data_IF_150020114469
#
_entry.id   IF_150020114469
#
_cell.length_a   1.000
_cell.length_b   1.000
_cell.length_c   1.000
_cell.angle_alpha   90.00
_cell.angle_beta   90.00
_cell.angle_gamma   90.00
#
_symmetry.space_group_name_H-M   'P 1'
#
loop_
_entity.id
_entity.type
_entity.pdbx_description
1 polymer ?
#
# COMPACT_ATOMS: atom_id res chain seq x y z
N UNK A 1 -12.99 -10.54 -69.39
CA UNK A 1 -13.59 -9.92 -68.53
C UNK A 1 -12.54 -9.84 -67.51
N UNK A 2 -11.53 -8.85 -66.80
CA UNK A 2 -10.50 -8.68 -66.07
C UNK A 2 -11.64 -8.89 -64.54
N UNK A 3 -10.55 -9.60 -63.57
CA UNK A 3 -10.57 -9.45 -62.11
C UNK A 3 -9.87 -9.34 -61.72
N UNK A 4 -9.11 -7.96 -60.78
CA UNK A 4 -7.68 -7.39 -60.47
C UNK A 4 -8.33 -7.53 -59.44
N UNK A 5 -7.11 -7.97 -58.32
CA UNK A 5 -6.82 -7.57 -57.13
C UNK A 5 -7.56 -7.90 -55.56
N UNK A 6 -6.84 -8.49 -54.73
CA UNK A 6 -6.10 -7.82 -53.90
C UNK A 6 -4.85 -9.10 -52.88
N UNK A 7 -3.77 -9.19 -52.62
CA UNK A 7 -3.28 -9.40 -51.92
C UNK A 7 -3.00 -8.95 -50.64
N UNK A 8 -3.22 -9.65 -49.50
CA UNK A 8 -3.64 -8.28 -48.41
C UNK A 8 -2.47 -9.24 -47.79
N UNK A 9 -1.41 -8.33 -47.98
CA UNK A 9 0.36 -8.26 -47.47
C UNK A 9 0.27 -7.43 -45.43
N UNK A 10 -0.25 -8.99 -45.11
CA UNK A 10 -0.44 -8.61 -43.71
C UNK A 10 1.05 -7.45 -43.08
N UNK A 11 1.48 -6.35 -43.08
CA UNK A 11 2.66 -6.25 -42.44
C UNK A 11 2.37 -6.15 -41.18
N UNK A 12 3.42 -7.16 -40.49
CA UNK A 12 3.27 -7.30 -38.97
C UNK A 12 4.32 -5.95 -38.62
N UNK A 13 3.71 -4.87 -38.43
CA UNK A 13 4.22 -4.10 -37.40
C UNK A 13 4.73 -5.02 -35.83
N UNK A 14 5.49 -5.12 -36.07
CA UNK A 14 6.66 -5.98 -35.14
C UNK A 14 6.92 -4.50 -34.46
N UNK A 15 5.98 -4.36 -33.12
CA UNK A 15 6.28 -3.02 -32.17
C UNK A 15 7.31 -3.77 -31.10
N UNK A 16 8.80 -3.16 -31.52
CA UNK A 16 10.13 -3.79 -30.24
C UNK A 16 9.21 -2.80 -29.27
N UNK A 17 8.80 -4.22 -28.52
CA UNK A 17 8.11 -3.97 -26.84
C UNK A 17 9.77 -3.82 -26.52
N UNK A 18 10.20 -2.78 -26.14
CA UNK A 18 11.13 -2.64 -25.05
C UNK A 18 10.74 -2.56 -23.73
N UNK A 19 11.30 -4.06 -23.50
CA UNK A 19 11.54 -4.80 -22.39
C UNK A 19 11.51 -3.54 -21.40
N UNK A 20 10.13 -3.58 -20.63
CA UNK A 20 10.23 -2.42 -19.24
C UNK A 20 11.06 -2.70 -18.48
N UNK A 21 12.17 -2.76 -18.52
CA UNK A 21 13.25 -3.05 -17.39
C UNK A 21 13.21 -1.79 -16.48
N UNK A 22 12.73 -1.76 -15.18
CA UNK A 22 12.76 -0.94 -14.15
C UNK A 22 11.82 -0.88 -12.92
N UNK A 23 11.74 0.16 -12.55
CA UNK A 23 10.76 0.28 -11.46
C UNK A 23 9.26 0.11 -11.59
N UNK A 24 8.59 0.40 -12.91
CA UNK A 24 7.28 0.53 -13.31
C UNK A 24 6.76 -1.08 -13.35
N UNK A 25 8.01 -1.83 -14.15
CA UNK A 25 7.69 -3.22 -14.16
C UNK A 25 7.49 -4.17 -13.15
N UNK A 26 8.90 -3.74 -12.56
CA UNK A 26 8.69 -4.29 -11.16
C UNK A 26 7.11 -4.43 -10.12
N UNK A 27 6.57 -2.75 -10.05
CA UNK A 27 5.77 -2.79 -9.58
C UNK A 27 4.29 -3.11 -10.25
N UNK A 28 4.41 -3.57 -11.63
CA UNK A 28 3.51 -4.28 -12.32
C UNK A 28 3.80 -6.20 -11.80
N UNK A 29 4.66 -6.45 -11.44
CA UNK A 29 5.01 -8.09 -10.93
C UNK A 29 4.07 -7.93 -9.86
N UNK A 30 4.28 -7.15 -8.89
CA UNK A 30 4.54 -6.65 -7.22
C UNK A 30 2.98 -6.83 -7.45
N UNK A 31 1.82 -5.68 -8.34
CA UNK A 31 0.36 -5.51 -8.32
C UNK A 31 -0.40 -7.46 -8.24
N UNK A 32 0.23 -7.90 -9.02
CA UNK A 32 0.03 -9.54 -9.21
C UNK A 32 0.47 -10.50 -8.42
N UNK A 33 1.51 -10.55 -8.09
CA UNK A 33 2.49 -11.80 -7.41
C UNK A 33 2.21 -11.46 -5.77
N UNK A 34 1.95 -10.30 -5.43
CA UNK A 34 2.11 -10.26 -4.01
C UNK A 34 0.60 -11.04 -3.28
N UNK A 35 1.79 -11.89 -2.40
CA UNK A 35 0.43 -12.63 -1.46
C UNK A 35 -0.70 -12.26 -0.40
N UNK A 36 -0.73 -10.97 -0.15
CA UNK A 36 -1.29 -10.06 0.82
C UNK A 36 -2.00 -9.47 -0.03
N UNK A 37 -2.06 -9.26 -1.38
CA UNK A 37 -2.93 -8.02 -2.41
C UNK A 37 -4.00 -9.93 -2.68
N UNK A 38 -2.82 -10.91 -3.48
CA UNK A 38 -4.07 -12.10 -3.27
C UNK A 38 -5.44 -12.05 -2.16
N UNK A 39 -4.87 -12.30 -1.17
CA UNK A 39 -5.24 -12.51 0.25
C UNK A 39 -6.66 -11.23 0.45
N UNK A 40 -6.00 -10.07 0.08
CA UNK A 40 -7.17 -9.04 0.46
C UNK A 40 -8.00 -9.24 -0.81
N UNK A 41 -7.92 -9.63 -2.09
CA UNK A 41 -8.79 -10.12 -2.72
C UNK A 41 -10.04 -11.08 -2.08
N UNK A 42 -9.70 -12.03 -1.63
CA UNK A 42 -10.71 -12.91 -0.95
C UNK A 42 -11.63 -12.51 0.04
N UNK A 43 -10.63 -11.71 0.69
CA UNK A 43 -11.14 -11.06 1.87
C UNK A 43 -12.47 -9.83 1.57
N UNK A 44 -11.93 -9.14 0.68
CA UNK A 44 -12.55 -8.20 0.01
C UNK A 44 -14.02 -9.21 -0.98
N UNK A 45 -13.98 -10.07 -1.11
CA UNK A 45 -15.23 -10.94 -2.08
C UNK A 45 -15.94 -11.01 -0.65
N UNK A 46 -14.88 -11.61 0.14
CA UNK A 46 -16.42 -12.38 1.40
C UNK A 46 -16.68 -11.33 2.11
N UNK A 47 -16.13 -9.85 2.36
CA UNK A 47 -16.91 -8.88 2.82
C UNK A 47 -18.06 -8.27 1.91
N UNK A 48 -18.32 -8.07 0.66
CA UNK A 48 -19.34 -8.04 -0.31
C UNK A 48 -20.45 -9.24 0.08
N UNK A 49 -20.07 -10.36 0.12
CA UNK A 49 -21.04 -11.45 0.32
C UNK A 49 -21.67 -11.00 1.74
N UNK A 50 -21.01 -10.44 2.86
CA UNK A 50 -21.40 -10.76 4.46
C UNK A 50 -22.05 -9.35 3.97
N UNK A 51 -21.85 -8.20 3.48
CA UNK A 51 -22.65 -6.91 3.30
C UNK A 51 -23.75 -7.22 2.63
N UNK A 52 -24.30 -8.45 1.59
CA UNK A 52 -25.36 -8.78 1.15
C UNK A 52 -26.23 -9.93 2.45
N UNK A 53 -25.49 -9.90 2.86
CA UNK A 53 -26.40 -11.15 3.94
C UNK A 53 -27.66 -9.98 4.38
N UNK A 54 -29.10 -11.08 5.01
CA UNK A 54 -29.92 -10.02 5.73
C UNK A 54 -30.85 -8.54 4.93
N UNK A 55 -30.55 -9.24 3.68
CA UNK A 55 -31.66 -8.40 2.61
C UNK A 55 -32.80 -9.20 2.26
N UNK A 56 -33.41 -10.24 2.82
CA UNK A 56 -34.05 -11.43 2.83
C UNK A 56 -34.90 -11.77 3.68
N UNK A 57 -36.55 -12.00 3.68
CA UNK A 57 -37.01 -12.04 5.33
C UNK A 57 -36.30 -13.30 6.05
N UNK A 58 -36.78 -12.96 7.46
CA UNK A 58 -36.67 -14.07 8.56
C UNK A 58 -36.93 -15.24 8.23
N UNK A 59 -36.48 -16.49 7.80
CA UNK A 59 -36.60 -18.02 7.70
C UNK A 59 -38.19 -18.15 8.39
N UNK A 60 -39.15 -18.58 7.80
CA UNK A 60 -40.60 -19.31 7.91
C UNK A 60 -40.29 -19.99 9.67
N UNK A 61 -41.24 -19.76 10.44
CA UNK A 61 -40.94 -21.02 11.63
C UNK A 61 -42.32 -21.98 11.40
N UNK A 62 -42.00 -23.23 11.92
CA UNK A 62 -43.14 -24.35 11.81
C UNK A 62 -42.62 -24.97 12.84
N UNK A 63 -43.88 -24.69 14.26
CA UNK A 63 -44.18 -25.43 15.29
C UNK A 63 -45.34 -26.38 15.18
N UNK A 64 -44.85 -27.33 16.19
CA UNK A 64 -46.00 -28.54 16.53
C UNK A 64 -45.85 -28.29 18.06
N UNK A 65 -47.00 -27.94 18.36
CA UNK A 65 -47.31 -28.26 20.33
C UNK A 65 -48.07 -29.69 20.12
N UNK A 66 -48.05 -30.69 21.18
CA UNK A 66 -48.53 -31.70 22.03
C UNK A 66 -48.62 -31.73 23.44
N UNK A 67 -50.09 -30.83 23.85
CA UNK A 67 -50.52 -30.28 24.78
C UNK A 67 -51.03 -31.62 25.51
N UNK A 68 -50.66 -32.41 27.03
CA UNK A 68 -51.35 -33.46 27.82
C UNK A 68 -52.76 -32.43 28.27
N UNK A 69 -53.59 -32.28 28.61
CA UNK A 69 -54.80 -31.80 29.51
C UNK A 69 -54.93 -32.65 30.82
N UNK A 70 -55.00 -31.83 31.59
CA UNK A 70 -55.14 -32.50 32.90
C UNK A 70 -56.06 -31.73 33.65
N UNK A 71 -57.13 -31.58 34.64
CA UNK A 71 -57.36 -33.05 34.96
C UNK A 71 -58.15 -33.82 33.75
N UNK A 72 -58.46 -35.32 34.08
CA UNK A 72 -58.97 -36.03 33.37
C UNK A 72 -60.90 -35.45 32.66
N UNK A 73 -60.71 -35.42 31.61
CA UNK A 73 -61.60 -34.69 31.09
C UNK A 73 -60.95 -33.53 30.17
N UNK A 74 -60.01 -32.52 30.29
CA UNK A 74 -59.40 -31.47 29.85
C UNK A 74 -59.25 -31.88 28.34
N UNK A 75 -58.84 -33.03 27.80
CA UNK A 75 -58.36 -33.41 26.19
C UNK A 75 -57.14 -32.82 25.70
N UNK A 76 -56.50 -33.84 24.90
CA UNK A 76 -55.22 -33.42 24.47
C UNK A 76 -55.63 -32.25 23.22
N UNK A 77 -54.47 -31.50 23.42
CA UNK A 77 -54.38 -30.66 22.45
C UNK A 77 -53.21 -30.69 21.36
N UNK A 78 -53.46 -30.66 19.94
CA UNK A 78 -52.14 -30.91 18.73
C UNK A 78 -52.13 -29.60 18.26
N UNK A 79 -51.60 -28.64 18.58
CA UNK A 79 -50.90 -27.57 17.62
C UNK A 79 -50.22 -27.45 16.06
N UNK A 80 -50.34 -27.07 15.39
CA UNK A 80 -49.47 -27.23 13.91
C UNK A 80 -49.39 -25.25 13.84
N UNK A 81 -48.38 -24.76 13.32
CA UNK A 81 -48.63 -23.51 13.01
C UNK A 81 -47.45 -23.15 12.20
N UNK A 82 -47.68 -22.96 11.47
CA UNK A 82 -46.90 -22.20 10.12
C UNK A 82 -46.64 -20.46 10.10
N UNK A 83 -45.47 -19.45 10.93
CA UNK A 83 -45.55 -18.43 10.92
C UNK A 83 -44.26 -17.71 10.24
N UNK A 84 -44.51 -16.37 9.14
CA UNK A 84 -43.67 -15.41 8.29
C UNK A 84 -44.11 -14.32 9.05
N UNK A 85 -42.52 -14.26 9.61
CA UNK A 85 -42.25 -12.62 10.25
C UNK A 85 -41.82 -12.09 9.17
N UNK A 86 -42.40 -10.35 8.83
CA UNK A 86 -41.47 -9.46 7.98
C UNK A 86 -41.14 -8.70 8.68
N UNK A 87 -40.25 -7.65 7.85
CA UNK A 87 -39.37 -6.47 8.55
C UNK A 87 -40.93 -5.81 7.57
N UNK A 88 -40.97 -4.42 7.93
CA UNK A 88 -41.93 -3.79 7.20
C UNK A 88 -41.11 -3.51 5.63
N UNK A 89 -41.65 -3.04 4.61
CA UNK A 89 -40.86 -3.39 3.29
C UNK A 89 -40.29 -2.95 2.89
N UNK A 90 -39.97 -1.16 3.48
CA UNK A 90 -38.67 -0.34 3.60
C UNK A 90 -37.77 -0.58 3.77
N UNK A 91 -37.68 -1.58 5.16
CA UNK A 91 -36.83 -1.79 5.58
C UNK A 91 -35.49 -2.67 4.39
N UNK A 92 -36.24 -3.55 3.88
CA UNK A 92 -35.23 -4.21 2.77
C UNK A 92 -34.99 -3.49 1.62
N UNK A 93 -35.27 -2.35 1.36
CA UNK A 93 -35.07 -1.51 0.31
C UNK A 93 -34.10 -1.21 1.00
N UNK A 94 -34.30 -0.27 2.18
CA UNK A 94 -32.73 0.81 2.76
C UNK A 94 -31.82 -0.56 3.28
N UNK A 95 -31.63 -1.70 3.61
CA UNK A 95 -30.65 -2.22 3.47
C UNK A 95 -30.03 -2.60 2.67
N UNK A 96 -30.90 -2.84 0.94
CA UNK A 96 -29.88 -3.10 0.21
C UNK A 96 -29.44 -2.05 -0.35
N UNK A 97 -29.63 -0.49 0.01
CA UNK A 97 -29.34 0.92 -0.48
C UNK A 97 -27.70 0.44 0.56
N UNK A 98 -28.09 -0.12 1.88
CA UNK A 98 -26.99 0.13 2.51
C UNK A 98 -25.38 -0.90 2.26
N UNK A 99 -26.51 -2.26 2.18
CA UNK A 99 -24.86 -3.16 1.39
C UNK A 99 -24.55 -2.75 0.13
N UNK A 100 -25.13 -1.93 -0.83
CA UNK A 100 -24.47 -1.67 -1.82
C UNK A 100 -23.29 -0.42 -1.79
N UNK A 101 -23.61 0.62 -0.80
CA UNK A 101 -22.68 1.50 -0.39
C UNK A 101 -21.50 1.15 0.54
N UNK A 102 -21.92 0.31 1.06
CA UNK A 102 -20.89 -0.81 2.32
C UNK A 102 -19.84 -1.51 1.12
N UNK A 103 -20.40 -2.13 -0.24
CA UNK A 103 -20.05 -2.82 -1.25
C UNK A 103 -18.60 -1.79 -1.59
N UNK A 104 -19.22 -0.55 -2.31
CA UNK A 104 -18.61 -0.03 -3.27
C UNK A 104 -17.33 0.46 -1.53
N UNK A 105 -17.04 0.82 -0.91
CA UNK A 105 -16.68 1.17 0.04
C UNK A 105 -15.73 0.32 0.54
N UNK A 106 -15.82 -1.16 0.00
CA UNK A 106 -14.80 -2.12 0.03
C UNK A 106 -14.10 -1.99 -1.34
N UNK A 107 -14.42 -1.56 -2.19
CA UNK A 107 -13.53 -1.56 -3.36
C UNK A 107 -12.67 -0.38 -3.54
N UNK A 108 -13.29 0.75 -2.60
CA UNK A 108 -12.11 1.96 -2.34
C UNK A 108 -10.99 1.29 -1.38
N UNK A 109 -11.35 0.79 -0.40
CA UNK A 109 -10.02 -0.04 1.06
C UNK A 109 -9.09 -1.16 -0.51
N UNK A 110 -9.72 -1.79 -0.57
CA UNK A 110 -9.06 -2.90 -1.90
C UNK A 110 -7.89 -2.02 -2.54
N UNK A 111 -8.76 -0.81 -2.91
CA UNK A 111 -7.26 0.02 -4.07
C UNK A 111 -6.55 0.73 -2.86
N UNK A 112 -6.72 1.10 -1.96
CA UNK A 112 -5.77 1.78 -0.73
C UNK A 112 -4.90 1.00 -0.39
N UNK A 113 -5.33 -0.15 -0.03
CA UNK A 113 -4.23 -1.58 0.34
C UNK A 113 -3.27 -1.91 -0.92
N UNK A 114 -3.79 -2.49 -2.09
CA UNK A 114 -2.55 -2.10 -3.85
C UNK A 114 -1.93 -1.38 -3.40
N UNK A 115 -2.06 0.26 -3.44
CA UNK A 115 -1.57 1.66 -3.62
C UNK A 115 -0.27 1.36 -2.42
N UNK A 116 -0.91 1.18 -1.20
CA UNK A 116 0.35 0.99 0.06
C UNK A 116 1.52 -0.08 -0.27
N UNK A 117 0.72 -1.14 -1.04
CA UNK A 117 1.93 -2.30 -1.01
C UNK A 117 2.78 -1.54 -2.68
N UNK A 118 2.01 -1.27 -3.12
CA UNK A 118 2.82 -0.99 -4.42
C UNK A 118 3.70 0.60 -4.17
N UNK A 119 3.23 1.64 -2.88
CA UNK A 119 4.72 2.86 -2.61
C UNK A 119 5.63 1.71 -2.03
N UNK A 120 5.12 0.78 -0.91
CA UNK A 120 6.32 0.39 0.09
C UNK A 120 7.14 -0.52 -1.11
N UNK A 121 6.56 -1.15 -2.10
CA UNK A 121 7.88 -1.51 -3.43
C UNK A 121 8.15 -0.37 -3.88
N UNK A 122 8.36 0.82 -4.16
CA UNK A 122 8.69 1.78 -5.03
C UNK A 122 9.38 2.43 -4.10
N UNK A 123 9.46 2.85 -2.95
CA UNK A 123 10.30 2.95 -2.16
C UNK A 123 11.60 2.35 -2.05
N UNK A 124 10.84 0.58 -1.47
CA UNK A 124 12.31 -0.08 -1.65
C UNK A 124 13.09 -0.38 -3.32
N UNK A 125 12.65 0.31 -4.34
CA UNK A 125 13.07 -0.17 -4.82
C UNK A 125 14.19 0.83 -5.08
N UNK A 126 13.43 2.46 -5.14
CA UNK A 126 14.26 4.09 -5.28
C UNK A 126 15.66 3.44 -4.07
N UNK A 127 15.76 2.56 -2.92
CA UNK A 127 16.33 2.41 -2.21
C UNK A 127 17.13 1.60 -2.87
N UNK A 128 17.63 0.41 -3.21
CA UNK A 128 17.83 -0.43 -4.30
C UNK A 128 19.10 0.02 -5.23
N UNK A 129 18.26 1.26 -5.93
CA UNK A 129 19.08 2.30 -6.57
C UNK A 129 20.32 3.01 -5.90
N UNK A 130 19.96 3.70 -4.90
CA UNK A 130 20.90 4.12 -4.16
C UNK A 130 21.98 2.80 -3.72
N UNK A 131 21.58 1.89 -3.23
CA UNK A 131 22.50 1.14 -3.06
C UNK A 131 23.51 0.47 -3.83
N UNK A 132 22.87 0.30 -4.99
CA UNK A 132 23.95 -0.09 -6.37
C UNK A 132 24.62 1.15 -6.49
N UNK A 133 24.22 2.60 -6.58
CA UNK A 133 24.74 4.02 -6.87
C UNK A 133 26.35 4.03 -6.09
N UNK A 134 25.60 3.48 -4.75
CA UNK A 134 26.96 3.30 -3.99
C UNK A 134 27.97 2.11 -3.75
N UNK A 135 27.17 0.82 -4.07
CA UNK A 135 28.27 -0.07 -5.00
C UNK A 135 29.24 0.04 -5.74
N UNK A 136 28.71 1.34 -6.73
CA UNK A 136 29.44 1.66 -7.88
C UNK A 136 30.63 2.34 -7.60
N UNK A 137 30.71 3.16 -6.53
CA UNK A 137 31.95 4.03 -6.13
C UNK A 137 32.32 3.28 -5.31
N UNK A 138 31.91 2.35 -3.93
CA UNK A 138 32.97 1.86 -3.40
C UNK A 138 33.59 0.66 -4.35
N UNK A 139 33.35 0.35 -5.23
CA UNK A 139 34.06 -0.74 -6.39
C UNK A 139 35.55 0.04 -6.55
N UNK A 140 34.98 0.90 -7.46
CA UNK A 140 36.03 2.23 -7.69
C UNK A 140 36.97 2.37 -6.55
N UNK A 141 36.86 2.61 -5.37
CA UNK A 141 37.65 3.11 -3.95
C UNK A 141 38.27 1.44 -4.07
N UNK A 142 38.06 0.43 -3.69
CA UNK A 142 38.62 -0.90 -3.61
C UNK A 142 39.38 -1.04 -4.80
N UNK A 143 39.35 -0.66 -5.60
CA UNK A 143 40.53 -1.15 -6.72
C UNK A 143 41.46 0.14 -6.64
N UNK A 144 41.29 0.91 -6.28
CA UNK A 144 42.02 1.95 -6.15
C UNK A 144 43.45 1.39 -5.16
N UNK A 145 42.25 1.44 -3.91
CA UNK A 145 43.14 1.17 -2.46
C UNK A 145 43.67 -0.29 -3.05
N UNK A 146 43.36 -1.05 -3.70
CA UNK A 146 43.97 -2.64 -3.42
C UNK A 146 45.76 -2.10 -4.52
N UNK A 147 45.57 -1.25 -5.44
CA UNK A 147 46.83 -0.84 -6.33
C UNK A 147 47.69 -0.42 -5.11
N UNK A 148 47.23 0.68 -4.74
CA UNK A 148 47.80 1.40 -3.60
C UNK A 148 48.85 0.28 -2.66
N UNK A 149 47.97 -0.82 -2.06
CA UNK A 149 48.80 -1.72 -1.25
C UNK A 149 50.01 -2.21 -2.41
N UNK A 150 49.14 -2.74 -3.11
CA UNK A 150 50.64 -3.36 -4.43
C UNK A 150 51.80 -2.25 -4.14
N UNK A 151 51.50 -1.03 -4.45
CA UNK A 151 52.66 0.22 -5.38
C UNK A 151 53.58 0.12 -3.66
N UNK A 152 52.44 0.37 -2.28
CA UNK A 152 53.39 0.57 -1.32
C UNK A 152 54.50 -0.46 -1.14
N UNK A 153 53.82 -1.99 -1.12
CA UNK A 153 54.85 -3.23 -1.27
C UNK A 153 55.97 -3.40 -2.06
N UNK A 154 56.02 -2.83 -3.33
CA UNK A 154 56.65 -2.61 -4.25
C UNK A 154 57.69 -1.26 -3.67
N UNK A 155 57.58 -0.46 -2.88
CA UNK A 155 58.24 0.30 -2.76
C UNK A 155 59.25 0.28 -1.44
N UNK A 156 58.50 -0.93 -0.49
CA UNK A 156 59.05 -1.33 0.55
C UNK A 156 60.13 -2.64 0.69
N UNK A 157 60.07 -3.11 -0.84
CA UNK A 157 60.86 -4.05 -1.27
C UNK A 157 61.58 -3.89 -2.20
N UNK A 158 62.00 -2.11 -2.73
CA UNK A 158 62.31 -1.41 -3.48
C UNK A 158 63.73 -0.63 -2.25
N UNK A 159 63.07 -0.78 -1.02
CA UNK A 159 63.85 0.72 -0.03
C UNK A 159 63.22 2.16 0.26
N UNK A 160 62.32 2.24 -0.67
CA UNK A 160 61.60 3.41 -1.03
C UNK A 160 60.57 4.00 -0.04
N UNK A 161 59.77 2.83 0.94
CA UNK A 161 59.27 3.17 1.76
C UNK A 161 59.45 1.88 2.97
N UNK A 162 58.46 2.40 4.11
CA UNK A 162 58.68 1.97 5.39
C UNK A 162 57.89 0.68 5.73
N UNK A 163 57.78 0.09 6.50
CA UNK A 163 56.59 -0.87 6.86
C UNK A 163 55.53 -0.64 7.05
N UNK A 164 55.61 0.56 8.54
CA UNK A 164 54.39 1.49 8.67
C UNK A 164 53.77 2.27 7.31
N UNK A 165 54.31 2.31 6.27
CA UNK A 165 53.38 2.99 5.16
C UNK A 165 52.89 1.71 4.65
N UNK A 166 52.91 0.60 4.30
CA UNK A 166 52.09 -0.40 3.74
C UNK A 166 51.01 -0.82 4.93
N UNK A 167 51.54 -1.15 6.07
CA UNK A 167 50.49 -1.28 7.37
C UNK A 167 49.03 -0.23 7.22
N UNK A 168 49.34 1.18 7.04
CA UNK A 168 48.16 2.09 6.68
C UNK A 168 47.68 1.94 5.84
N UNK A 169 48.43 1.41 4.52
CA UNK A 169 47.54 1.28 3.14
C UNK A 169 46.69 -0.18 3.37
N UNK A 170 47.05 -1.03 4.07
CA UNK A 170 46.57 -2.20 4.07
C UNK A 170 45.21 -1.98 5.28
N UNK A 171 45.53 -0.45 6.02
CA UNK A 171 44.06 -0.57 6.93
C UNK A 171 43.28 0.21 6.42
N UNK A 172 43.14 1.09 5.35
CA UNK A 172 42.60 1.70 4.68
C UNK A 172 41.90 0.86 3.73
N UNK A 173 42.63 -0.28 2.77
CA UNK A 173 41.90 -1.35 2.53
C UNK A 173 40.74 -2.02 3.02
N UNK A 174 41.17 -2.41 4.53
CA UNK A 174 40.24 -3.33 5.20
C UNK A 174 39.10 -2.70 5.84
N UNK A 175 39.19 -1.50 6.11
CA UNK A 175 37.96 -0.48 6.22
C UNK A 175 37.14 -0.18 5.00
N UNK A 176 38.02 -0.38 3.58
CA UNK A 176 36.87 -0.08 2.51
C UNK A 176 36.38 -1.40 1.72
N UNK A 177 37.26 -2.40 2.23
CA UNK A 177 36.13 -3.96 2.02
C UNK A 177 35.38 -4.11 3.05
N UNK A 178 35.08 -3.56 4.32
CA UNK A 178 34.16 -3.68 5.17
C UNK A 178 32.67 -2.46 4.65
N UNK A 179 33.06 -1.38 4.32
CA UNK A 179 32.23 -0.65 3.24
C UNK A 179 31.51 -1.37 2.46
N UNK A 180 32.30 -2.07 1.23
CA UNK A 180 32.11 -2.73 0.12
C UNK A 180 30.86 -4.06 0.82
N UNK A 181 31.25 -4.54 1.86
CA UNK A 181 30.21 -5.91 2.46
C UNK A 181 29.31 -5.36 3.36
N UNK A 182 29.17 -4.63 3.72
CA UNK A 182 28.23 -3.83 4.67
C UNK A 182 27.19 -2.90 3.59
N UNK A 183 27.21 -2.77 2.35
CA UNK A 183 26.32 -2.57 1.11
C UNK A 183 25.81 -3.46 0.48
N UNK A 184 26.58 -4.58 -0.20
CA UNK A 184 26.43 -5.60 -0.65
C UNK A 184 25.35 -6.10 0.27
N UNK A 185 25.34 -6.59 1.53
CA UNK A 185 24.42 -7.20 2.98
C UNK A 185 22.93 -6.16 2.49
N UNK A 186 22.90 -4.57 2.70
CA UNK A 186 22.08 -3.73 2.47
C UNK A 186 21.19 -4.11 1.30
N UNK A 187 22.03 -4.40 -0.23
CA UNK A 187 21.82 -4.99 -1.05
C UNK A 187 20.12 -5.61 -1.22
N UNK A 188 21.30 -7.07 -0.26
CA UNK A 188 20.60 -8.43 -0.34
C UNK A 188 19.22 -8.43 0.80
N UNK A 189 19.77 -7.42 1.63
CA UNK A 189 18.29 -7.33 2.33
C UNK A 189 17.14 -6.66 2.00
N UNK A 190 17.81 -5.81 0.93
CA UNK A 190 16.62 -5.24 0.48
C UNK A 190 15.74 -5.75 -0.97
N UNK A 191 16.57 -7.02 -1.46
CA UNK A 191 16.31 -7.71 -2.88
C UNK A 191 15.43 -8.78 -2.13
N UNK A 192 15.47 -8.80 -0.46
CA UNK A 192 14.98 -9.90 -0.20
C UNK A 192 13.26 -9.35 0.27
N UNK A 193 13.30 -8.14 1.05
CA UNK A 193 12.33 -7.51 0.91
C UNK A 193 11.47 -7.19 -0.53
N UNK A 194 12.07 -6.87 -1.38
CA UNK A 194 11.24 -7.05 -2.60
C UNK A 194 10.61 -8.29 -3.08
N UNK A 195 11.19 -9.50 -2.80
CA UNK A 195 11.60 -10.68 -3.11
C UNK A 195 9.94 -11.23 -2.50
N UNK A 196 9.84 -10.60 -1.03
CA UNK A 196 8.79 -10.41 -0.28
C UNK A 196 7.65 -9.97 -0.85
N UNK A 197 7.64 -8.61 -1.34
CA UNK A 197 6.44 -7.90 -1.99
C UNK A 197 6.71 -8.47 -3.17
N UNK A 198 7.22 -8.84 -4.06
CA UNK A 198 6.70 -9.74 -5.55
C UNK A 198 6.34 -11.35 -5.03
N UNK A 199 6.12 -11.52 -3.64
CA UNK A 199 5.44 -12.89 -3.55
C UNK A 199 6.35 -13.66 -3.36
N UNK A 200 7.44 -13.73 -3.56
CA UNK A 200 8.43 -14.92 -3.41
C UNK A 200 9.22 -15.04 -4.60
N UNK A 201 9.12 -14.42 -5.56
CA UNK A 201 9.45 -14.10 -6.92
C UNK A 201 10.79 -12.87 -6.72
N UNK A 202 11.95 -13.55 -7.30
CA UNK A 202 13.41 -12.84 -7.31
C UNK A 202 13.37 -11.55 -8.11
N UNK A 203 13.53 -10.45 -8.04
CA UNK A 203 13.35 -9.51 -8.38
C UNK A 203 14.83 -9.12 -9.11
N UNK A 204 15.20 -8.74 -10.60
CA UNK A 204 16.69 -8.36 -10.76
C UNK A 204 15.89 -7.02 -11.73
N UNK A 205 16.79 -5.89 -10.09
CA UNK A 205 16.92 -4.32 -10.52
C UNK A 205 18.30 -3.92 -10.06
N UNK A 206 19.11 -3.56 -11.02
CA UNK A 206 20.49 -3.32 -11.05
C UNK A 206 20.69 -2.13 -11.50
N UNK A 207 19.45 -1.20 -11.66
CA UNK A 207 19.30 0.02 -12.46
C UNK A 207 20.27 0.86 -11.30
N UNK A 208 21.15 2.08 -11.41
CA UNK A 208 21.97 3.20 -11.27
C UNK A 208 21.52 4.32 -11.36
N UNK A 209 20.61 4.76 -11.67
CA UNK A 209 20.16 6.01 -12.35
C UNK A 209 18.18 5.92 -12.00
N UNK A 210 17.63 6.90 -11.03
CA UNK A 210 16.36 6.97 -10.83
C UNK A 210 15.63 7.61 -12.06
N UNK A 211 14.27 7.22 -12.26
CA UNK A 211 13.42 7.70 -13.24
C UNK A 211 13.56 9.53 -13.06
N UNK A 212 13.21 9.99 -14.26
CA UNK A 212 13.01 11.00 -14.88
C UNK A 212 11.61 11.48 -14.00
N UNK A 213 12.02 12.56 -13.04
CA UNK A 213 10.54 13.45 -12.13
C UNK A 213 10.58 14.33 -13.14
N UNK A 214 8.90 14.61 -13.42
CA UNK A 214 8.20 15.44 -14.00
C UNK A 214 8.33 17.18 -13.52
N UNK A 215 8.20 18.38 -13.92
CA UNK A 215 8.33 19.00 -12.39
C UNK A 215 7.22 19.30 -12.03
N UNK A 216 7.30 18.90 -10.55
CA UNK A 216 6.80 19.21 -8.86
C UNK A 216 5.93 20.87 -9.43
N UNK A 217 4.72 20.70 -9.38
CA UNK A 217 3.71 21.52 -9.53
C UNK A 217 4.36 22.78 -8.25
N UNK A 218 3.67 23.89 -8.01
CA UNK A 218 3.14 25.05 -6.72
C UNK A 218 2.25 23.52 -5.75
N UNK A 219 2.67 23.59 -4.25
CA UNK A 219 2.24 23.19 -3.34
C UNK A 219 0.63 22.46 -3.31
N UNK A 220 -0.02 23.73 -3.85
CA UNK A 220 -1.47 24.55 -3.69
C UNK A 220 -1.94 23.59 -4.56
N UNK A 221 -1.72 23.28 -5.97
CA UNK A 221 -2.01 22.96 -6.76
C UNK A 221 -2.10 21.00 -7.11
N UNK A 222 -0.54 20.08 -6.26
CA UNK A 222 -0.15 19.61 -5.96
C UNK A 222 -1.00 18.65 -4.74
N UNK A 223 -1.63 19.42 -3.95
CA UNK A 223 -2.37 18.99 -2.74
C UNK A 223 -3.94 18.96 -3.46
N UNK A 224 -4.39 19.73 -4.31
CA UNK A 224 -5.25 19.44 -4.86
C UNK A 224 -6.04 18.12 -5.57
N UNK A 225 -4.58 18.19 -6.67
CA UNK A 225 -4.47 16.98 -7.38
C UNK A 225 -4.58 15.73 -6.81
N UNK A 226 -3.86 15.66 -5.65
CA UNK A 226 -3.79 14.14 -4.68
C UNK A 226 -5.29 14.21 -3.68
N UNK A 227 -5.66 15.12 -3.29
CA UNK A 227 -7.40 15.30 -2.77
C UNK A 227 -8.26 14.42 -3.77
N UNK A 228 -8.33 15.30 -5.32
CA UNK A 228 -9.18 14.46 -6.33
C UNK A 228 -8.85 13.12 -6.41
N UNK A 229 -7.45 12.53 -6.34
CA UNK A 229 -7.25 11.28 -6.42
C UNK A 229 -6.94 10.27 -5.54
N UNK A 230 -6.92 10.69 -4.38
CA UNK A 230 -6.79 9.92 -2.86
C UNK A 230 -8.02 9.08 -2.71
N UNK A 231 -7.81 7.26 -2.76
CA UNK A 231 -8.55 6.53 -2.57
C UNK A 231 -8.74 6.72 -0.89
N UNK A 232 -8.14 6.83 -0.27
CA UNK A 232 -7.86 7.11 1.81
C UNK A 232 -9.22 8.01 1.86
N UNK A 233 -8.99 9.56 0.93
CA UNK A 233 -9.42 10.23 1.19
C UNK A 233 -11.22 10.10 0.88
N UNK A 234 -11.11 9.05 -0.29
CA UNK A 234 -12.58 8.95 -0.89
C UNK A 234 -13.09 8.04 0.10
N UNK A 235 -12.47 6.73 0.83
CA UNK A 235 -12.93 5.79 1.92
C UNK A 235 -13.75 7.01 3.34
N UNK A 236 -12.73 8.06 3.59
CA UNK A 236 -13.60 8.58 4.55
C UNK A 236 -14.87 9.60 4.11
N UNK A 237 -14.67 9.95 2.88
CA UNK A 237 -16.56 10.73 2.54
C UNK A 237 -17.25 9.64 1.94
N UNK A 238 -17.02 8.52 1.59
CA UNK A 238 -18.47 7.42 1.56
C UNK A 238 -18.64 7.12 2.80
N UNK A 239 -18.04 6.83 4.16
CA UNK A 239 -17.80 6.61 5.09
C UNK A 239 -19.16 7.40 5.95
N UNK A 240 -19.15 8.22 5.59
CA UNK A 240 -20.26 9.47 5.71
C UNK A 240 -21.80 8.71 5.75
N UNK A 241 -21.35 9.04 4.08
CA UNK A 241 -22.76 8.34 2.99
C UNK A 241 -22.97 6.54 3.70
N UNK A 242 -22.59 5.48 4.32
CA UNK A 242 -22.84 4.64 4.86
C UNK A 242 -23.37 5.08 6.13
N UNK A 243 -22.83 5.61 7.07
CA UNK A 243 -23.47 5.99 8.70
C UNK A 243 -25.08 6.56 8.12
N UNK A 244 -24.78 7.68 7.28
CA UNK A 244 -26.50 8.36 7.43
C UNK A 244 -27.31 7.50 6.20
N UNK A 245 -26.90 5.95 5.74
CA UNK A 245 -27.83 5.04 5.27
C UNK A 245 -28.10 4.22 6.53
N UNK A 246 -26.93 4.01 7.65
CA UNK A 246 -27.36 3.12 8.85
C UNK A 246 -28.49 3.95 9.49
N UNK A 247 -28.32 4.88 9.90
CA UNK A 247 -29.58 5.72 10.21
C UNK A 247 -30.57 5.60 9.72
N UNK A 248 -31.22 5.32 8.54
CA UNK A 248 -32.05 5.75 7.88
C UNK A 248 -32.44 4.08 7.66
N UNK A 249 -31.96 2.74 7.89
CA UNK A 249 -31.77 1.39 8.09
C UNK A 249 -32.49 1.48 9.67
N UNK A 250 -31.67 2.29 10.28
CA UNK A 250 -31.92 2.12 12.20
C UNK A 250 -33.63 2.53 12.29
N UNK A 251 -33.89 4.27 11.90
CA UNK A 251 -35.04 4.41 11.47
C UNK A 251 -36.15 3.69 11.23
N UNK A 252 -36.14 2.45 10.34
CA UNK A 252 -37.02 1.82 8.90
C UNK A 252 -37.29 0.82 10.30
N UNK A 253 -36.11 -0.29 10.88
CA UNK A 253 -36.64 -1.05 11.90
C UNK A 253 -37.66 -0.18 12.66
N UNK A 254 -37.68 0.45 13.38
CA UNK A 254 -39.00 0.97 14.15
C UNK A 254 -40.42 1.12 13.75
N UNK A 255 -40.67 0.42 12.57
CA UNK A 255 -41.67 0.69 11.86
C UNK A 255 -42.53 -1.11 12.18
N UNK A 256 -43.68 -1.42 12.14
CA UNK A 256 -44.10 -2.26 12.80
C UNK A 256 -43.49 -3.57 11.85
N UNK A 257 -43.46 -4.95 12.65
CA UNK A 257 -42.96 -5.84 11.74
C UNK A 257 -44.73 -6.35 11.97
N UNK A 258 -44.82 -7.20 10.46
CA UNK A 258 -45.99 -8.21 9.86
C UNK A 258 -45.42 -9.59 10.04
N UNK A 259 -46.74 -10.33 10.70
CA UNK A 259 -46.16 -11.72 10.92
C UNK A 259 -47.62 -12.43 10.06
N UNK A 260 -47.41 -13.81 9.16
CA UNK A 260 -48.23 -14.23 8.57
C UNK A 260 -48.36 -15.25 8.50
N UNK A 261 -49.50 -16.12 8.48
CA UNK A 261 -49.29 -17.58 8.43
C UNK A 261 -50.92 -18.57 8.38
N UNK A 262 -50.39 -19.90 8.78
CA UNK A 262 -51.28 -20.56 9.34
C UNK A 262 -51.49 -21.27 10.60
N UNK A 263 -52.80 -21.69 11.13
CA UNK A 263 -52.40 -21.99 12.53
C UNK A 263 -53.60 -23.26 12.57
N UNK A 264 -53.33 -24.35 12.63
CA UNK A 264 -54.13 -25.62 13.12
C UNK A 264 -54.32 -25.92 14.79
N UNK A 265 -55.52 -25.88 15.05
CA UNK A 265 -55.69 -26.40 16.26
C UNK A 265 -56.51 -27.38 16.52
N UNK A 266 -56.38 -28.96 17.21
CA UNK A 266 -57.13 -29.99 17.47
C UNK A 266 -57.48 -30.40 19.10
N UNK A 267 -58.31 -30.32 19.38
CA UNK A 267 -58.63 -30.66 20.82
C UNK A 267 -60.13 -31.09 20.94
N UNK A 268 -60.51 -31.90 21.98
CA UNK A 268 -61.70 -32.67 22.26
C UNK A 268 -62.25 -33.27 20.90
N UNK A 269 -62.00 -33.83 19.68
CA UNK A 269 -62.09 -34.37 18.40
C UNK A 269 -62.87 -33.31 18.05
N UNK A 270 -62.45 -32.05 18.20
CA UNK A 270 -62.57 -30.63 17.19
C UNK A 270 -61.40 -29.95 17.01
N UNK A 271 -61.98 -29.68 15.47
CA UNK A 271 -59.75 -29.18 14.94
C UNK A 271 -60.66 -27.85 14.08
N UNK A 272 -59.80 -26.94 14.83
CA UNK A 272 -59.97 -25.52 14.33
C UNK A 272 -58.85 -25.44 13.03
N UNK A 273 -59.10 -24.68 12.21
CA UNK A 273 -57.86 -24.04 11.06
C UNK A 273 -58.29 -22.42 10.52
N UNK A 274 -56.74 -21.86 10.25
CA UNK A 274 -57.08 -20.28 10.11
C UNK A 274 -56.43 -19.92 9.54
N UNK A 275 -56.14 -18.49 8.52
CA UNK A 275 -54.95 -18.04 8.67
C UNK A 275 -54.65 -17.43 10.14
N UNK A 276 -53.58 -17.00 10.16
CA UNK A 276 -52.73 -16.56 11.38
C UNK A 276 -52.03 -14.60 10.63
N UNK A 277 -52.74 -13.57 11.17
CA UNK A 277 -51.94 -12.21 11.28
C UNK A 277 -51.38 -11.69 12.52
N UNK A 278 -50.49 -10.97 12.67
CA UNK A 278 -49.84 -10.65 13.57
C UNK A 278 -49.36 -9.43 13.29
N UNK A 279 -49.28 -8.32 14.19
CA UNK A 279 -48.26 -6.99 14.07
C UNK A 279 -47.77 -6.72 15.36
N UNK A 280 -46.34 -6.45 14.98
CA UNK A 280 -45.68 -6.29 15.78
C UNK A 280 -44.99 -4.72 15.91
N UNK A 281 -45.55 -4.01 17.16
CA UNK A 281 -44.83 -2.22 16.97
C UNK A 281 -43.42 -2.63 17.91
N UNK A 282 -42.76 -1.67 17.24
CA UNK A 282 -41.13 -1.77 18.31
C UNK A 282 -41.59 -0.49 19.27
N UNK A 283 -42.23 -0.36 20.41
CA UNK A 283 -41.30 0.75 21.52
C UNK A 283 -40.28 0.91 22.32
N UNK A 284 -39.80 0.17 22.15
CA UNK A 284 -38.09 0.78 22.54
C UNK A 284 -37.14 -0.29 22.39
N UNK A 285 -37.91 -0.83 21.67
CA UNK A 285 -36.19 -2.19 21.03
C UNK A 285 -34.97 -1.50 20.93
N UNK A 286 -34.92 -0.53 19.94
CA UNK A 286 -33.86 0.37 19.15
C UNK A 286 -33.85 1.67 19.26
N UNK A 287 -34.45 2.46 20.41
CA UNK A 287 -34.02 3.89 21.02
C UNK A 287 -32.45 4.13 21.19
N UNK A 288 -31.95 3.39 21.39
CA UNK A 288 -30.34 3.50 21.64
C UNK A 288 -29.40 2.98 20.11
N UNK A 289 -30.21 2.08 19.46
CA UNK A 289 -29.86 2.14 18.02
C UNK A 289 -29.23 3.69 17.34
N UNK A 290 -30.62 3.93 17.25
CA UNK A 290 -30.49 4.85 16.55
C UNK A 290 -29.62 6.07 17.15
N UNK A 291 -29.61 6.28 18.39
CA UNK A 291 -28.49 7.28 18.92
C UNK A 291 -27.20 6.97 18.27
N UNK A 292 -27.08 5.56 18.62
CA UNK A 292 -25.47 5.03 18.60
C UNK A 292 -25.34 5.23 16.90
N UNK A 293 -25.98 4.93 16.08
CA UNK A 293 -25.94 5.42 14.11
C UNK A 293 -25.45 6.74 14.41
N UNK A 294 -26.41 7.59 15.18
CA UNK A 294 -26.17 9.35 14.71
C UNK A 294 -24.53 9.63 15.21
N UNK A 295 -24.59 9.44 16.63
CA UNK A 295 -23.43 9.20 17.29
C UNK A 295 -21.80 8.62 16.13
N UNK A 296 -22.64 7.70 16.06
CA UNK A 296 -21.22 7.15 14.56
C UNK A 296 -21.18 8.16 13.20
N UNK A 297 -22.12 8.77 12.92
CA UNK A 297 -22.16 9.66 11.88
C UNK A 297 -21.30 10.57 12.41
N UNK A 298 -21.48 11.41 13.33
CA UNK A 298 -20.94 12.10 13.97
C UNK A 298 -19.10 12.03 14.17
N UNK A 299 -18.86 10.94 14.43
CA UNK A 299 -17.39 10.82 14.74
C UNK A 299 -16.94 10.27 12.80
N UNK A 300 -17.72 9.81 12.55
CA UNK A 300 -17.13 9.73 10.88
C UNK A 300 -16.79 11.01 9.88
N UNK A 301 -17.88 11.97 10.83
CA UNK A 301 -17.50 13.45 10.05
C UNK A 301 -16.53 14.02 10.93
N UNK A 302 -16.26 14.11 12.07
CA UNK A 302 -15.09 14.59 12.49
C UNK A 302 -13.53 13.74 12.15
N UNK A 303 -13.52 12.81 11.75
CA UNK A 303 -12.66 11.72 11.15
C UNK A 303 -12.03 11.91 10.12
N UNK A 304 -13.21 12.89 9.00
CA UNK A 304 -13.29 12.91 7.29
C UNK A 304 -12.41 14.41 7.67
N UNK A 305 -12.75 15.05 8.72
CA UNK A 305 -12.11 16.83 8.41
C UNK A 305 -10.56 16.59 9.25
N UNK A 306 -10.34 15.41 10.15
CA UNK A 306 -9.47 15.25 10.47
C UNK A 306 -8.07 14.77 10.38
N UNK A 307 -8.41 13.55 8.74
CA UNK A 307 -8.07 12.69 8.75
C UNK A 307 -7.72 13.74 6.52
N UNK A 308 -8.65 14.36 6.81
CA UNK A 308 -7.94 15.71 6.24
C UNK A 308 -7.08 16.76 6.04
N UNK A 309 -7.36 16.99 7.19
CA UNK A 309 -5.87 17.90 7.88
C UNK A 309 -4.78 17.57 7.94
N UNK A 310 -4.75 16.03 8.60
CA UNK A 310 -3.47 15.37 8.90
C UNK A 310 -2.76 15.23 7.53
N UNK A 311 -3.65 14.50 6.29
CA UNK A 311 -2.99 14.16 5.27
C UNK A 311 -2.48 15.00 4.63
N UNK A 312 -3.06 16.97 4.42
CA UNK A 312 -2.49 17.77 3.70
C UNK A 312 -0.85 18.40 4.68
N UNK A 313 -1.22 18.36 5.94
CA UNK A 313 -0.05 18.82 6.60
C UNK A 313 1.40 17.52 6.33
N UNK A 314 1.19 15.81 6.42
CA UNK A 314 1.81 15.23 5.80
C UNK A 314 2.51 15.43 4.52
N UNK A 315 1.65 16.01 3.38
CA UNK A 315 2.08 16.14 2.32
C UNK A 315 2.74 17.32 2.21
N UNK A 316 2.14 18.47 3.03
CA UNK A 316 3.34 19.65 3.53
C UNK A 316 4.40 19.37 3.81
N UNK A 317 4.77 18.87 4.31
CA UNK A 317 6.09 18.03 5.04
C UNK A 317 7.19 17.22 4.20
N UNK A 318 6.37 16.49 2.93
CA UNK A 318 6.91 16.11 1.90
C UNK A 318 7.39 17.08 1.23
N UNK A 319 6.49 18.11 1.05
CA UNK A 319 6.69 19.41 -0.24
C UNK A 319 7.79 19.65 -0.10
N UNK A 320 8.09 20.54 1.30
CA UNK A 320 8.80 21.69 1.80
C UNK A 320 10.23 20.66 2.04
N UNK A 321 10.30 19.90 2.28
CA UNK A 321 11.19 18.77 2.24
C UNK A 321 12.04 18.31 1.09
N UNK A 322 11.33 18.97 -0.26
CA UNK A 322 11.70 18.69 -1.44
C UNK A 322 12.60 19.44 -2.18
N UNK A 323 12.37 20.56 -1.81
CA UNK A 323 13.32 22.31 -2.00
C UNK A 323 14.61 21.95 -1.86
N UNK A 324 14.28 22.15 -0.46
CA UNK A 324 15.65 21.72 -0.36
C UNK A 324 16.47 20.51 -0.19
N UNK A 325 15.83 19.43 -0.41
CA UNK A 325 16.81 18.33 -0.77
C UNK A 325 17.02 18.68 -2.23
N UNK A 326 16.24 18.96 -3.26
CA UNK A 326 16.67 19.52 -4.71
C UNK A 326 17.67 20.40 -4.58
N UNK A 327 17.63 21.54 -3.42
CA UNK A 327 18.76 22.88 -3.82
C UNK A 327 20.01 22.02 -3.00
N UNK A 328 20.41 21.18 -2.53
CA UNK A 328 21.15 20.68 -1.59
C UNK A 328 21.87 19.41 -2.42
N UNK A 329 20.55 18.66 -3.17
CA UNK A 329 21.72 17.98 -4.07
C UNK A 329 22.28 18.15 -5.41
N UNK A 330 21.76 19.46 -5.78
CA UNK A 330 22.30 20.72 -6.95
C UNK A 330 23.70 20.76 -6.64
N UNK A 331 23.67 21.52 -5.28
CA UNK A 331 24.94 21.88 -4.94
C UNK A 331 25.78 21.36 -5.03
N UNK A 332 25.92 19.83 -4.15
CA UNK A 332 26.36 18.88 -4.08
C UNK A 332 27.07 18.16 -5.51
N UNK A 333 26.45 18.42 -6.32
CA UNK A 333 26.48 17.39 -7.71
C UNK A 333 27.34 18.48 -8.56
N UNK A 334 27.10 19.78 -8.33
CA UNK A 334 28.02 21.06 -8.74
C UNK A 334 29.19 21.04 -8.12
N UNK A 335 29.73 21.27 -7.30
CA UNK A 335 31.10 20.75 -6.46
C UNK A 335 31.56 20.01 -6.65
N UNK A 336 30.75 18.69 -6.54
CA UNK A 336 31.37 17.29 -6.85
C UNK A 336 32.14 16.92 -8.17
N UNK A 337 31.38 17.38 -9.11
CA UNK A 337 31.82 17.50 -10.23
C UNK A 337 33.15 18.53 -10.60
N UNK A 338 33.55 19.67 -9.90
CA UNK A 338 34.39 20.52 -9.91
C UNK A 338 35.39 20.35 -9.65
N UNK A 339 35.85 19.71 -8.36
CA UNK A 339 36.92 19.34 -7.63
C UNK A 339 37.80 18.44 -7.82
N UNK A 340 37.77 17.76 -8.59
CA UNK A 340 38.71 16.54 -9.88
C UNK A 340 39.63 16.12 -8.19
N UNK A 341 38.97 15.59 -7.67
CA UNK A 341 39.80 15.25 -5.77
C UNK A 341 40.49 14.05 -6.01
N UNK A 342 39.77 13.05 -6.45
CA UNK A 342 40.40 11.91 -6.80
C UNK A 342 41.91 11.33 -7.40
N UNK A 343 42.08 12.71 -8.77
CA UNK A 343 43.69 12.62 -9.71
C UNK A 343 44.24 13.61 -8.69
N UNK A 344 43.82 14.47 -8.19
CA UNK A 344 44.47 15.29 -7.58
C UNK A 344 45.57 15.00 -6.14
N UNK A 345 44.78 14.15 -5.43
CA UNK A 345 45.26 13.55 -4.30
C UNK A 345 46.37 12.05 -4.85
N UNK A 346 45.72 11.42 -6.06
CA UNK A 346 46.63 10.48 -6.31
C UNK A 346 47.90 10.98 -6.79
N UNK A 347 48.14 12.31 -7.28
CA UNK A 347 49.44 13.17 -7.92
C UNK A 347 50.04 13.71 -6.44
N UNK A 348 49.44 14.30 -5.74
CA UNK A 348 49.80 14.70 -4.00
C UNK A 348 50.53 13.02 -3.80
N UNK A 349 49.82 12.50 -3.49
CA UNK A 349 50.53 11.34 -2.50
C UNK A 349 51.74 10.35 -3.48
N UNK A 350 51.49 10.76 -4.68
CA UNK A 350 53.01 10.25 -5.87
C UNK A 350 54.01 11.04 -5.69
N UNK A 351 54.00 12.32 -5.50
CA UNK A 351 54.87 13.25 -5.13
C UNK A 351 55.51 13.40 -3.82
N UNK A 352 54.95 12.53 -2.88
CA UNK A 352 55.06 12.70 -1.64
C UNK A 352 54.75 14.26 -0.94
N UNK A 353 53.63 14.73 -1.46
CA UNK A 353 53.36 16.27 -1.05
C UNK A 353 52.43 15.89 0.28
N UNK A 354 51.85 14.76 0.43
CA UNK A 354 51.36 14.43 1.42
C UNK A 354 51.65 12.32 1.58
N UNK A 355 51.16 12.86 3.22
CA UNK A 355 51.20 11.24 3.51
C UNK A 355 49.97 10.31 3.10
N UNK A 356 49.99 8.62 3.16
CA UNK A 356 49.25 8.07 3.19
C UNK A 356 47.67 7.95 4.07
N UNK A 357 47.96 8.61 5.50
CA UNK A 357 47.12 8.93 6.31
C UNK A 357 46.25 10.37 5.84
N UNK A 358 46.86 11.39 5.15
CA UNK A 358 45.90 12.46 4.83
C UNK A 358 45.76 12.34 3.48
N UNK A 359 46.00 11.16 2.75
CA UNK A 359 45.16 10.92 1.73
C UNK A 359 43.92 10.11 2.02
N UNK A 360 44.23 9.21 3.15
CA UNK A 360 42.67 8.79 3.55
C UNK A 360 42.04 9.28 4.16
N UNK A 361 42.44 10.52 5.06
CA UNK A 361 41.69 11.40 5.46
C UNK A 361 40.70 12.03 4.52
N UNK A 362 41.42 12.41 3.44
CA UNK A 362 41.05 13.41 1.98
C UNK A 362 39.57 12.87 1.35
N UNK A 363 40.73 11.44 1.21
CA UNK A 363 39.38 10.69 0.54
C UNK A 363 38.38 9.85 1.21
N UNK A 364 38.39 10.05 2.46
CA UNK A 364 36.80 9.80 3.55
C UNK A 364 36.38 11.25 3.32
N UNK A 365 36.46 12.37 3.66
CA UNK A 365 35.54 13.36 3.62
C UNK A 365 34.77 13.48 2.02
N UNK A 366 35.83 13.56 0.96
CA UNK A 366 35.17 13.04 -0.20
C UNK A 366 34.41 12.20 -0.19
N UNK A 367 34.01 11.23 0.20
CA UNK A 367 33.62 9.51 0.20
C UNK A 367 32.26 10.41 0.69
N UNK A 368 32.19 11.10 2.10
CA UNK A 368 31.43 11.04 2.95
C UNK A 368 30.28 12.48 2.26
N UNK A 369 30.57 13.31 1.64
CA UNK A 369 30.53 13.96 1.06
C UNK A 369 29.50 13.85 -0.35
N UNK A 370 29.91 12.63 -0.89
CA UNK A 370 29.43 11.86 -2.05
C UNK A 370 28.28 11.32 -1.20
N UNK A 371 28.34 10.52 -0.43
CA UNK A 371 27.71 9.03 0.03
C UNK A 371 26.42 10.17 0.82
N UNK A 372 26.78 11.38 1.05
CA UNK A 372 25.53 12.40 1.64
C UNK A 372 24.73 12.82 0.55
N UNK A 373 25.17 12.88 -1.10
CA UNK A 373 24.90 13.44 -1.84
C UNK A 373 24.01 12.33 -2.36
N UNK A 374 24.29 11.11 -2.76
CA UNK A 374 23.77 10.07 -3.09
C UNK A 374 22.36 9.83 -2.20
N UNK A 375 22.16 10.21 -1.08
CA UNK A 375 21.31 9.82 0.16
C UNK A 375 20.34 11.04 -0.07
N UNK A 376 20.65 11.99 -0.22
CA UNK A 376 19.92 13.09 -0.45
C UNK A 376 18.97 12.80 -1.58
N UNK A 377 19.80 12.34 -2.90
CA UNK A 377 19.05 12.04 -3.87
C UNK A 377 17.98 11.28 -4.05
N UNK A 378 18.55 9.91 -3.21
CA UNK A 378 17.87 9.03 -2.84
C UNK A 378 16.13 9.31 -2.27
N UNK A 379 16.62 10.31 -1.02
CA UNK A 379 15.60 10.61 -0.30
C UNK A 379 14.55 11.88 -0.72
N UNK A 380 15.10 12.64 -1.77
CA UNK A 380 14.84 13.61 -3.19
C UNK A 380 13.57 12.22 -4.01
N UNK A 381 13.91 11.61 -4.34
CA UNK A 381 13.27 10.37 -4.96
C UNK A 381 11.87 10.07 -4.44
N UNK A 382 12.32 9.32 -3.18
CA UNK A 382 11.26 8.71 -1.89
C UNK A 382 10.04 9.70 -1.94
N UNK A 383 10.32 10.78 -1.73
CA UNK A 383 9.33 12.14 -0.89
C UNK A 383 8.72 12.36 -2.11
N UNK A 384 8.72 12.09 -3.58
CA UNK A 384 8.14 12.41 -4.81
C UNK A 384 7.43 11.31 -4.47
N UNK A 385 7.70 10.27 -4.58
CA UNK A 385 6.70 8.69 -4.82
C UNK A 385 6.20 8.87 -3.55
N UNK A 386 6.48 8.95 -2.23
CA UNK A 386 5.23 9.67 -1.02
C UNK A 386 3.75 10.53 -2.00
N UNK A 387 4.55 11.80 -2.26
CA UNK A 387 3.33 12.38 -2.82
C UNK A 387 2.31 12.14 -3.89
N UNK A 388 3.68 11.10 -4.55
CA UNK A 388 2.42 10.54 -6.02
C UNK A 388 1.84 9.20 -5.56
N UNK A 389 1.45 8.70 -4.62
CA UNK A 389 1.29 7.68 -4.13
C UNK A 389 -0.01 7.55 -4.72
N UNK A 390 -0.80 8.55 -4.94
CA UNK A 390 -2.09 8.53 -5.77
C UNK A 390 -1.98 7.79 -7.00
N UNK A 391 -1.05 8.05 -7.90
CA UNK A 391 -0.66 7.64 -9.42
C UNK A 391 -0.33 5.88 -9.63
N UNK A 392 -0.17 4.91 -8.60
CA UNK A 392 0.43 4.11 -8.76
C UNK A 392 -0.50 3.08 -8.75
N UNK A 393 -1.85 3.26 -9.01
CA UNK A 393 -2.74 2.45 -9.65
C UNK A 393 -2.82 2.11 -11.03
#
# INVERSE_FOLDING_TARGET
>A
MMKLLTSAFCLLITTTVYSQTGIDSLLVQVSKNNKAVQANREYHFARKAEFATGLTPYDPKVEYDYLSGSPAGAGNQRDFTVTQQLDFPTVYSSKRKLSNQQSIQSDLEHRVFIQDILLKAKLEALELIYLNKLSAELKRRLERTQALVSDYQKKLDQGDAIILDVNKAKLQLLNIQQDVLLNDNAISQTLTRLQELNGGIEVNLTDTIYPLVAQVPEFRTLDSLIEANDPLLKVYEHEQQIRQQQITVQKRLNLPKIETGYHSQAILGQSYKGIHGGISIPLWENRNRVKAAEANLSYANFNAVNHKLQHQLENKQYYDQLEIRKNAMLEYRTLLASLNNAALLDKALKYGQITIIQYAQDERFYFDSYSKYLRLEAEYHKAIAQLYKFSLL
#
